data_IF_533514658406
#
_entry.id   IF_533514658406
#
_cell.length_a   1.000
_cell.length_b   1.000
_cell.length_c   1.000
_cell.angle_alpha   90.00
_cell.angle_beta   90.00
_cell.angle_gamma   90.00
#
_symmetry.space_group_name_H-M   'P 1'
#
loop_
_entity.id
_entity.type
_entity.pdbx_description
1 polymer ?
#
# COMPACT_ATOMS: atom_id res chain seq x y z
N UNK A 1 13.25 7.79 -3.68
CA UNK A 1 12.04 8.27 -3.33
C UNK A 1 11.71 8.47 -1.95
N UNK A 2 11.69 7.34 -0.90
CA UNK A 2 11.52 7.29 0.18
C UNK A 2 12.52 8.46 1.49
N UNK A 3 13.27 8.08 0.67
CA UNK A 3 14.57 9.43 1.71
C UNK A 3 14.46 10.35 1.32
N UNK A 4 13.70 10.62 0.12
CA UNK A 4 13.89 12.21 -0.30
C UNK A 4 12.10 13.34 0.19
N UNK A 5 11.15 12.21 0.13
CA UNK A 5 9.66 12.41 0.83
C UNK A 5 9.30 12.06 2.18
N UNK A 6 10.05 11.18 2.45
CA UNK A 6 9.04 10.46 3.80
C UNK A 6 9.81 11.09 5.24
N UNK A 7 9.04 11.61 6.48
CA UNK A 7 9.71 11.90 7.62
C UNK A 7 10.81 10.75 7.62
N UNK A 8 11.66 11.07 8.76
CA UNK A 8 13.05 10.44 9.42
C UNK A 8 12.32 8.69 9.46
N UNK A 9 13.05 7.63 8.66
CA UNK A 9 12.31 5.80 8.68
C UNK A 9 13.16 5.06 8.71
N UNK A 10 12.92 4.18 9.28
CA UNK A 10 13.90 2.60 8.77
C UNK A 10 13.12 2.47 7.44
N UNK A 11 14.00 2.07 6.16
CA UNK A 11 13.47 1.09 5.22
C UNK A 11 13.71 -0.09 4.71
N UNK A 12 12.85 -0.84 5.23
CA UNK A 12 12.88 -2.26 4.64
C UNK A 12 12.32 -2.77 3.57
N UNK A 13 12.70 -3.67 3.32
CA UNK A 13 12.50 -4.50 2.06
C UNK A 13 12.08 -6.30 2.64
N UNK A 14 10.27 -6.67 2.53
CA UNK A 14 9.88 -7.66 2.57
C UNK A 14 10.87 -8.22 1.22
N UNK A 15 11.16 -9.66 1.31
CA UNK A 15 11.54 -10.69 0.14
C UNK A 15 12.12 -12.11 0.34
N UNK A 16 11.85 -13.09 -0.73
CA UNK A 16 12.18 -14.23 -0.53
C UNK A 16 13.89 -14.61 -0.45
N UNK A 17 14.64 -13.05 -1.23
CA UNK A 17 15.99 -13.05 -0.97
C UNK A 17 16.47 -12.20 -0.09
N UNK A 18 17.88 -12.32 0.34
CA UNK A 18 18.61 -11.19 0.61
C UNK A 18 18.76 -10.28 -0.56
N UNK A 19 18.70 -8.67 -0.26
CA UNK A 19 18.50 -7.77 -0.99
C UNK A 19 20.07 -7.02 -0.39
N UNK A 20 20.24 -5.77 -1.40
CA UNK A 20 21.11 -4.82 -0.34
C UNK A 20 21.12 -3.78 0.44
N UNK A 21 19.77 -4.08 0.70
CA UNK A 21 18.82 -3.06 1.78
C UNK A 21 18.84 -4.06 2.92
N UNK A 22 18.16 -3.34 4.09
CA UNK A 22 17.69 -3.89 5.26
C UNK A 22 16.64 -5.01 4.72
N UNK A 23 16.44 -6.49 4.85
CA UNK A 23 15.17 -7.42 4.41
C UNK A 23 15.36 -8.15 5.64
N UNK A 24 13.50 -8.10 5.80
CA UNK A 24 12.90 -9.28 5.95
C UNK A 24 12.46 -10.48 5.03
N UNK A 25 13.32 -11.41 5.29
CA UNK A 25 13.13 -12.74 4.55
C UNK A 25 11.34 -13.07 4.84
N UNK A 26 10.57 -13.58 4.15
CA UNK A 26 9.80 -14.33 3.73
C UNK A 26 9.94 -15.53 4.91
N UNK A 27 8.58 -16.12 5.28
CA UNK A 27 8.96 -17.45 5.67
C UNK A 27 8.45 -18.43 5.16
N UNK A 28 7.53 -17.87 4.46
CA UNK A 28 6.46 -18.90 3.58
C UNK A 28 6.60 -19.10 1.84
N UNK A 29 6.16 -19.90 1.34
CA UNK A 29 6.14 -19.93 -0.36
C UNK A 29 4.91 -19.44 -0.71
N UNK A 30 4.35 -18.32 -0.23
CA UNK A 30 2.90 -17.75 -0.52
C UNK A 30 3.29 -17.25 -1.86
N UNK A 31 2.35 -17.79 -3.02
CA UNK A 31 2.38 -17.38 -4.15
C UNK A 31 1.43 -15.74 -4.50
N UNK A 32 2.38 -15.14 -5.15
CA UNK A 32 2.13 -13.82 -5.70
C UNK A 32 1.54 -12.75 -4.34
N UNK A 33 0.36 -12.20 -4.87
CA UNK A 33 0.25 -10.88 -3.79
C UNK A 33 -0.37 -11.92 -2.21
N UNK A 34 0.07 -13.12 -2.15
CA UNK A 34 -0.57 -13.54 -0.68
C UNK A 34 1.15 -13.53 0.31
N UNK A 35 2.11 -13.08 -0.14
CA UNK A 35 3.08 -12.67 0.77
C UNK A 35 3.37 -11.97 1.20
N UNK A 36 2.23 -10.72 0.84
CA UNK A 36 2.01 -9.61 1.14
C UNK A 36 1.44 -9.84 2.88
N UNK A 37 0.68 -10.95 3.15
CA UNK A 37 0.05 -11.51 4.57
C UNK A 37 1.64 -11.38 5.67
N UNK A 38 2.62 -11.52 5.34
CA UNK A 38 3.98 -11.48 6.18
C UNK A 38 4.04 -9.86 6.42
N UNK A 39 3.72 -9.29 5.80
CA UNK A 39 4.10 -7.71 6.11
C UNK A 39 3.35 -7.73 7.89
N UNK A 40 2.24 -8.57 8.39
CA UNK A 40 1.73 -7.96 9.23
C UNK A 40 2.50 -9.55 10.84
N UNK A 41 3.54 -9.61 10.38
CA UNK A 41 4.29 -9.83 11.25
C UNK A 41 5.00 -8.47 12.05
N UNK A 42 5.00 -7.75 10.98
CA UNK A 42 5.70 -6.48 11.71
C UNK A 42 4.62 -5.69 12.67
N UNK A 43 5.13 -5.08 14.29
CA UNK A 43 3.86 -4.58 15.22
C UNK A 43 3.39 -3.17 14.45
N UNK A 44 4.48 -2.47 13.77
CA UNK A 44 3.99 -0.88 12.72
C UNK A 44 4.35 -1.54 11.69
N UNK A 45 3.73 -0.45 10.93
CA UNK A 45 4.95 -0.21 9.60
C UNK A 45 3.38 0.90 8.91
N UNK A 46 4.49 1.31 7.80
CA UNK A 46 3.73 2.38 6.54
C UNK A 46 4.63 1.87 5.80
N UNK A 47 3.47 1.11 4.33
CA UNK A 47 3.62 0.16 3.17
C UNK A 47 3.69 0.50 2.04
N UNK A 48 3.88 0.09 1.43
CA UNK A 48 4.15 0.77 -0.44
C UNK A 48 4.40 -0.68 -1.50
N UNK A 49 2.90 -1.25 -2.36
CA UNK A 49 3.41 -1.76 -2.74
C UNK A 49 4.88 -1.07 -4.32
N UNK A 50 5.27 -2.08 -4.83
CA UNK A 50 6.25 -1.72 -5.56
C UNK A 50 6.55 -0.59 -7.00
N UNK A 51 5.34 -0.63 -7.31
CA UNK A 51 4.47 -0.32 -8.16
C UNK A 51 4.01 1.15 -7.87
N UNK A 52 4.14 1.87 -6.58
CA UNK A 52 4.43 3.06 -6.03
C UNK A 52 5.16 4.11 -6.17
N UNK A 53 5.11 5.28 -6.47
CA UNK A 53 5.81 6.40 -6.55
C UNK A 53 5.59 7.23 -5.57
N UNK A 54 6.22 7.80 -5.29
CA UNK A 54 6.06 8.93 -4.39
C UNK A 54 6.74 9.90 -4.73
N UNK A 55 6.40 11.56 -5.01
CA UNK A 55 6.60 12.79 -6.18
C UNK A 55 6.59 13.87 -5.30
N UNK A 56 6.31 13.54 -4.10
CA UNK A 56 6.66 15.05 -2.81
C UNK A 56 6.37 14.76 -1.65
N UNK A 57 6.40 15.80 -0.72
CA UNK A 57 6.26 15.83 1.01
C UNK A 57 5.28 14.89 1.02
N UNK A 58 5.50 13.92 2.36
CA UNK A 58 4.56 13.14 2.65
C UNK A 58 4.18 13.41 3.92
N UNK A 59 4.74 14.09 4.78
CA UNK A 59 5.26 14.32 6.07
C UNK A 59 3.74 14.34 7.02
N UNK A 60 2.88 15.78 6.33
CA UNK A 60 1.52 15.88 6.63
C UNK A 60 0.89 14.66 6.95
N UNK A 61 0.84 14.27 5.64
CA UNK A 61 -0.54 13.07 5.55
C UNK A 61 -0.41 11.86 6.67
N UNK A 62 1.16 11.68 6.97
CA UNK A 62 1.37 10.35 7.26
C UNK A 62 1.42 10.93 8.61
N UNK A 63 1.54 12.01 9.81
CA UNK A 63 1.61 12.66 11.12
C UNK A 63 -0.07 12.64 11.10
N UNK A 64 -0.94 12.54 10.30
CA UNK A 64 -2.89 12.81 10.34
C UNK A 64 -2.55 11.15 10.33
N UNK A 65 -1.77 10.25 9.73
CA UNK A 65 -2.17 8.60 9.80
C UNK A 65 -1.77 8.12 10.82
N UNK A 66 -1.07 8.91 11.71
CA UNK A 66 -0.52 8.23 13.10
C UNK A 66 -1.47 8.76 14.08
N UNK A 67 -2.36 9.08 14.37
CA UNK A 67 -3.59 9.10 14.85
C UNK A 67 -4.99 7.86 14.60
N UNK A 68 -4.13 7.48 13.63
CA UNK A 68 -5.45 6.31 13.14
C UNK A 68 -5.01 4.55 13.45
N UNK A 69 -5.24 3.60 14.06
CA UNK A 69 -4.77 2.14 14.15
C UNK A 69 -3.84 1.18 12.52
N UNK A 70 -5.22 1.96 11.81
CA UNK A 70 -5.21 1.19 10.53
C UNK A 70 -5.70 2.10 9.05
N UNK A 71 -4.84 2.43 8.62
CA UNK A 71 -5.25 3.44 7.40
C UNK A 71 -4.69 2.48 5.94
N UNK A 72 -5.81 2.42 5.04
CA UNK A 72 -5.89 1.73 3.77
C UNK A 72 -5.91 2.37 2.89
N UNK A 73 -6.10 2.58 1.52
CA UNK A 73 -6.83 3.00 0.40
C UNK A 73 -8.41 2.80 0.47
N UNK A 74 -9.20 2.63 -0.07
CA UNK A 74 -9.91 3.20 -0.87
C UNK A 74 -9.93 2.49 -1.75
N UNK A 75 -10.31 1.37 -2.70
CA UNK A 75 -10.57 0.76 -4.13
C UNK A 75 -11.12 1.82 -5.23
N UNK A 76 -10.45 2.52 -5.82
CA UNK A 76 -10.85 3.52 -6.91
C UNK A 76 -12.03 2.84 -7.86
N UNK A 77 -12.42 1.77 -8.33
CA UNK A 77 -13.18 1.13 -8.82
C UNK A 77 -14.31 0.84 -8.12
N UNK A 78 -14.19 -0.28 -7.36
CA UNK A 78 -14.94 -1.26 -6.76
C UNK A 78 -15.68 0.06 -5.39
N UNK A 79 -14.69 0.69 -5.22
CA UNK A 79 -15.05 2.06 -4.20
C UNK A 79 -16.27 3.03 -4.46
N UNK A 80 -17.14 2.98 -5.59
CA UNK A 80 -17.90 3.45 -6.54
C UNK A 80 -19.19 3.13 -6.25
N UNK A 81 -18.62 1.54 -5.82
CA UNK A 81 -20.20 0.56 -5.72
C UNK A 81 -20.03 0.34 -4.53
N UNK A 82 -19.16 0.27 -3.96
CA UNK A 82 -18.96 -0.26 -2.36
C UNK A 82 -17.92 0.51 -1.62
N UNK A 83 -18.35 1.73 -0.94
CA UNK A 83 -17.61 2.58 -0.48
C UNK A 83 -16.84 1.80 0.73
N UNK A 84 -16.75 1.10 1.04
CA UNK A 84 -15.77 0.28 2.49
C UNK A 84 -15.06 -0.77 1.44
N UNK A 85 -14.70 -0.91 -0.25
CA UNK A 85 -13.79 -1.53 -0.55
C UNK A 85 -12.28 -0.89 -0.36
N UNK A 86 -11.35 -2.05 -0.46
CA UNK A 86 -10.34 -2.09 0.39
C UNK A 86 -9.39 -2.08 -0.78
N UNK A 87 -7.88 -1.51 -1.31
CA UNK A 87 -6.93 -1.83 -1.71
C UNK A 87 -5.51 -1.49 -1.00
N UNK A 88 -5.29 -3.00 -1.25
CA UNK A 88 -3.93 -3.23 -0.31
C UNK A 88 -2.05 -2.23 -0.83
N UNK A 89 -2.83 -1.28 -1.80
CA UNK A 89 -1.04 -1.09 -2.52
C UNK A 89 -0.62 0.14 -1.65
N UNK A 90 -1.21 0.62 -0.87
CA UNK A 90 -0.36 1.40 0.50
C UNK A 90 -1.71 1.33 1.69
N UNK A 91 -0.61 0.93 3.12
CA UNK A 91 -1.34 0.57 4.52
C UNK A 91 -0.13 1.34 5.53
N UNK A 92 -1.00 2.08 6.79
CA UNK A 92 -0.28 2.14 7.70
C UNK A 92 -1.17 1.62 8.86
N UNK A 93 -0.39 0.72 9.56
CA UNK A 93 -0.47 0.35 11.03
C UNK A 93 0.49 0.80 12.12
N UNK A 94 -0.53 1.64 13.46
CA UNK A 94 0.22 1.88 14.22
C UNK A 94 0.42 0.80 15.73
N UNK A 95 -0.14 -0.46 15.25
CA UNK A 95 -0.12 -1.56 16.47
C UNK A 95 -0.48 -2.52 15.77
N UNK A 96 -0.08 -4.04 16.22
CA UNK A 96 0.06 -5.26 15.99
C UNK A 96 -1.43 -5.56 15.34
N UNK A 97 -1.60 -5.95 14.35
CA UNK A 97 -2.94 -6.37 13.56
C UNK A 97 -2.53 -7.96 13.20
N UNK A 98 -3.65 -9.04 13.85
CA UNK A 98 -3.62 -10.41 13.63
C UNK A 98 -4.24 -10.82 11.87
N UNK A 99 -3.77 -10.51 11.13
CA UNK A 99 -4.09 -11.00 9.62
C UNK A 99 -2.71 -11.93 9.30
N UNK A 100 -1.99 -11.91 9.57
CA UNK A 100 -0.83 -13.21 9.37
C UNK A 100 -1.58 -14.24 10.72
N UNK A 101 -1.49 -14.08 11.69
CA UNK A 101 -2.00 -15.22 12.54
C UNK A 101 -3.13 -15.75 12.26
N UNK A 102 -3.73 -14.99 11.88
CA UNK A 102 -5.20 -15.67 11.17
C UNK A 102 -5.00 -16.34 9.93
N UNK A 103 -3.77 -15.94 9.23
CA UNK A 103 -4.34 -16.12 7.58
C UNK A 103 -3.68 -17.44 7.35
N UNK A 104 -4.89 -18.55 6.85
CA UNK A 104 -5.00 -20.05 6.63
C UNK A 104 -4.24 -20.03 4.89
N UNK A 105 -3.12 -21.15 4.55
CA UNK A 105 -2.84 -20.74 2.92
C UNK A 105 -3.90 -21.76 2.20
N UNK A 106 -5.03 -22.51 2.86
CA UNK A 106 -6.24 -22.92 2.08
C UNK A 106 -7.10 -21.87 1.78
N UNK A 107 -6.71 -20.74 2.49
CA UNK A 107 -7.49 -19.41 1.66
C UNK A 107 -7.37 -18.49 0.49
N UNK A 108 -5.52 -18.81 -0.09
CA UNK A 108 -5.13 -18.40 -1.24
C UNK A 108 -5.92 -19.31 -2.03
N UNK A 109 -6.70 -20.24 -2.27
CA UNK A 109 -7.89 -20.59 -2.92
C UNK A 109 -8.80 -19.60 -3.06
N UNK A 110 -9.19 -18.55 -2.15
CA UNK A 110 -10.57 -17.82 -2.29
C UNK A 110 -10.39 -16.75 -3.30
N UNK A 111 -11.41 -16.58 -3.60
CA UNK A 111 -11.58 -15.67 -4.75
C UNK A 111 -11.19 -14.04 -3.77
N UNK A 112 -10.70 -13.43 -4.96
CA UNK A 112 -10.19 -11.88 -4.68
C UNK A 112 -9.18 -11.23 -4.02
N UNK A 113 -8.30 -12.47 -3.96
CA UNK A 113 -6.58 -12.07 -2.91
C UNK A 113 -6.94 -11.42 -1.67
N UNK A 114 -5.63 -11.02 -1.60
CA UNK A 114 -5.17 -10.19 -0.03
C UNK A 114 -6.36 -9.47 0.21
N UNK A 115 -6.82 -8.02 -0.76
CA UNK A 115 -7.45 -6.67 -0.82
C UNK A 115 -8.62 -7.71 -0.28
N UNK A 116 -9.40 -8.38 -0.37
CA UNK A 116 -10.36 -9.40 0.04
C UNK A 116 -10.35 -10.01 1.24
N UNK A 117 -9.34 -10.46 1.78
CA UNK A 117 -9.00 -10.87 2.96
C UNK A 117 -8.95 -9.94 4.06
N UNK A 118 -7.75 -8.94 3.39
CA UNK A 118 -7.90 -7.90 4.64
C UNK A 118 -9.47 -6.93 4.80
N UNK A 119 -10.24 -6.97 3.69
CA UNK A 119 -11.58 -6.12 3.84
C UNK A 119 -12.45 -6.87 4.75
N UNK A 120 -12.47 -8.49 4.22
CA UNK A 120 -12.72 -9.63 5.31
C UNK A 120 -12.81 -9.35 7.15
N UNK A 121 -11.57 -8.99 7.17
CA UNK A 121 -11.32 -9.11 8.63
C UNK A 121 -10.71 -7.37 9.34
N UNK A 122 -10.86 -6.39 8.43
CA UNK A 122 -10.58 -5.17 8.53
C UNK A 122 -12.03 -4.63 8.26
N UNK A 123 -12.97 -4.94 7.94
CA UNK A 123 -14.06 -4.26 7.66
C UNK A 123 -14.48 -3.56 9.27
N UNK A 124 -15.00 -2.47 8.84
CA UNK A 124 -15.58 -1.00 9.63
C UNK A 124 -14.16 -0.65 11.15
N UNK A 125 -12.84 -0.80 10.51
CA UNK A 125 -11.93 -1.09 11.39
C UNK A 125 -11.12 -0.58 11.17
N UNK A 126 -11.14 0.54 9.76
CA UNK A 126 -9.94 1.32 9.06
C UNK A 126 -10.55 2.46 8.68
N UNK A 127 -9.39 3.15 9.10
CA UNK A 127 -9.67 4.83 8.09
C UNK A 127 -9.12 4.87 6.35
N UNK A 128 -9.89 5.52 5.56
CA UNK A 128 -9.04 5.12 4.25
C UNK A 128 -8.23 6.59 3.94
N UNK A 129 -7.39 6.40 3.36
CA UNK A 129 -6.32 7.40 2.76
C UNK A 129 -6.63 8.50 2.49
N UNK A 130 -7.90 8.63 1.35
CA UNK A 130 -9.04 9.50 0.62
C UNK A 130 -9.37 10.34 2.00
N UNK A 131 -10.09 9.79 3.19
CA UNK A 131 -10.86 10.51 4.01
C UNK A 131 -9.60 11.68 4.71
N UNK A 132 -7.77 11.56 4.74
CA UNK A 132 -6.86 11.70 5.29
C UNK A 132 -6.52 13.15 4.45
N UNK A 133 -6.57 12.75 3.18
CA UNK A 133 -5.54 12.94 1.70
C UNK A 133 -5.88 13.52 0.53
N UNK A 134 -5.65 14.29 -0.14
CA UNK A 134 -6.08 14.56 -1.22
C UNK A 134 -4.96 14.03 -2.28
N UNK A 135 -3.88 13.65 -1.86
CA UNK A 135 -2.52 13.56 -2.21
C UNK A 135 -2.45 11.81 -2.69
N UNK A 136 -2.85 11.24 -2.14
CA UNK A 136 -2.56 9.35 -2.45
C UNK A 136 -3.78 9.69 -3.70
N UNK A 137 -3.31 9.31 -4.84
CA UNK A 137 -4.38 9.45 -6.21
C UNK A 137 -3.75 8.06 -6.63
N UNK A 138 -4.62 7.73 -7.64
CA UNK A 138 -4.32 6.61 -8.86
C UNK A 138 -4.25 7.25 -10.53
N UNK A 139 -2.85 6.42 -10.45
CA UNK A 139 -2.02 6.94 -12.20
C UNK A 139 -3.51 6.83 -13.34
N UNK A 140 -4.56 5.75 -13.13
CA UNK A 140 -5.47 5.54 -14.11
C UNK A 140 -6.44 6.37 -14.20
N UNK A 141 -6.87 6.69 -12.66
CA UNK A 141 -8.26 6.68 -12.47
C UNK A 141 -8.13 8.38 -12.21
N UNK A 142 -7.06 8.89 -11.50
CA UNK A 142 -6.92 10.26 -10.83
C UNK A 142 -5.85 10.82 -12.37
N UNK A 143 -4.92 10.54 -11.83
CA UNK A 143 -3.38 11.01 -12.79
C UNK A 143 -3.82 11.57 -14.54
N UNK A 144 -4.16 10.43 -15.33
CA UNK A 144 -4.53 10.41 -16.62
C UNK A 144 -5.38 11.42 -16.78
N UNK A 145 -6.95 11.73 -16.55
CA UNK A 145 -7.75 12.71 -16.87
C UNK A 145 -7.49 14.14 -16.12
N UNK A 146 -6.58 14.12 -15.03
CA UNK A 146 -6.57 15.35 -14.27
C UNK A 146 -5.07 15.95 -13.87
N UNK A 147 -4.37 15.12 -14.21
CA UNK A 147 -3.02 15.74 -13.99
C UNK A 147 -2.17 15.42 -12.75
N UNK A 148 -1.18 15.81 -12.27
CA UNK A 148 -0.69 15.56 -10.90
C UNK A 148 -0.90 16.68 -9.83
N UNK A 149 -1.92 17.34 -9.83
CA UNK A 149 -2.46 18.62 -9.20
C UNK A 149 -2.56 18.53 -7.39
N UNK A 150 -1.53 18.81 -6.50
CA UNK A 150 -2.26 17.86 -5.05
C UNK A 150 -1.40 16.12 -5.07
N UNK A 151 -1.24 15.21 -5.74
CA UNK A 151 -0.33 13.91 -5.52
C UNK A 151 0.84 14.22 -5.51
N UNK A 152 0.57 13.65 -4.14
CA UNK A 152 2.14 13.03 -2.63
C UNK A 152 2.41 11.95 -3.82
N UNK A 153 1.41 10.70 -3.57
CA UNK A 153 1.40 9.13 -3.69
C UNK A 153 0.68 9.00 -5.04
N UNK A 154 1.39 8.28 -5.87
CA UNK A 154 0.78 7.62 -7.38
C UNK A 154 0.66 6.17 -7.26
N UNK A 155 -0.44 5.75 -7.18
CA UNK A 155 -0.51 4.40 -7.22
C UNK A 155 -0.85 3.67 -8.37
N UNK A 156 0.30 2.75 -8.98
CA UNK A 156 0.08 2.07 -10.50
C UNK A 156 -0.98 0.74 -9.83
N UNK A 157 -2.02 0.78 -11.08
CA UNK A 157 -2.75 -0.85 -10.83
C UNK A 157 -2.35 -1.54 -12.61
N UNK A 158 -1.49 -2.48 -12.24
CA UNK A 158 -1.22 -3.44 -13.47
C UNK A 158 -0.59 -2.35 -14.63
N UNK A 159 -1.15 -2.36 -15.64
CA UNK A 159 -0.12 -1.63 -16.95
C UNK A 159 -0.71 -0.12 -16.99
N UNK A 160 -0.25 0.63 -17.61
CA UNK A 160 1.15 0.75 -17.51
C UNK A 160 1.70 0.49 -15.96
N UNK A 161 2.81 0.34 -15.79
CA UNK A 161 3.87 0.12 -14.50
C UNK A 161 4.63 1.82 -14.87
N UNK A 162 5.05 1.90 -13.57
CA UNK A 162 5.86 3.15 -13.24
C UNK A 162 6.84 3.42 -14.24
N UNK A 163 7.69 2.43 -14.60
CA UNK A 163 8.73 2.17 -15.52
C UNK A 163 8.25 2.30 -16.94
N UNK A 164 6.83 2.45 -17.42
CA UNK A 164 6.71 2.28 -18.70
C UNK A 164 5.70 2.90 -19.18
N UNK A 165 5.81 4.35 -18.13
CA UNK A 165 5.71 5.86 -18.62
C UNK A 165 6.24 7.22 -18.43
N UNK A 166 5.99 8.16 -19.21
CA UNK A 166 6.82 9.44 -19.38
C UNK A 166 6.15 11.04 -18.34
N UNK A 167 4.49 10.31 -18.02
CA UNK A 167 4.26 11.49 -17.45
C UNK A 167 4.35 11.68 -16.00
N UNK A 168 5.24 10.71 -15.46
CA UNK A 168 5.79 11.28 -14.20
C UNK A 168 7.43 10.98 -13.96
N UNK A 169 7.90 11.68 -13.74
CA UNK A 169 9.12 11.22 -13.46
C UNK A 169 9.57 9.93 -12.98
N UNK A 170 10.45 9.14 -12.89
CA UNK A 170 10.75 8.05 -12.04
C UNK A 170 12.35 7.62 -12.35
N UNK A 171 13.25 7.79 -11.59
CA UNK A 171 14.14 7.88 -11.16
C UNK A 171 14.27 6.67 -10.41
N UNK A 172 15.07 5.59 -11.50
CA UNK A 172 15.49 4.00 -10.76
C UNK A 172 17.04 4.66 -9.98
N UNK A 173 16.70 4.95 -8.58
CA UNK A 173 17.49 5.30 -7.59
C UNK A 173 18.29 4.07 -7.25
#
# INVERSE_FOLDING_TARGET
MCAKFLPPHEFVCLSDIQLSCETILLKHDWIGWWAKMELFRLPSALYFDLDTVIIDDCTEMIDAAKQHDFVIMRDVYRGQFNPKAMQSSMMYWSKPVDLYDKFKELQMYAAGGDQSYIEHHMKDKVTYWQDITDGVVSFKADVLPNGLDKAKVVIFHGKPRPWEQTRIPYEIG
#
